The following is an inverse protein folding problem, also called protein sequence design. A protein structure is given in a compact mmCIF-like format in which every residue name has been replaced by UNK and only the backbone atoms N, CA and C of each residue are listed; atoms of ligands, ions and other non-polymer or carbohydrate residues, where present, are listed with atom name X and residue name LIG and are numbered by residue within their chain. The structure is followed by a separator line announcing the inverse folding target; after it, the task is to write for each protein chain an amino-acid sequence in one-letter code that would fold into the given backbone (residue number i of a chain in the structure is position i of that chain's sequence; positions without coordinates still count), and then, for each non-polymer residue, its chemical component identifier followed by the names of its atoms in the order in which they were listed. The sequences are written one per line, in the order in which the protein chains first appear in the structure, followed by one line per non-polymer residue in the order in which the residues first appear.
data_IF_662718073086
#
_entry.id   IF_662718073086
#
_cell.length_a   1.000
_cell.length_b   1.000
_cell.length_c   1.000
_cell.angle_alpha   90.00
_cell.angle_beta   90.00
_cell.angle_gamma   90.00
#
_symmetry.space_group_name_H-M   'P 1'
#
loop_
_entity.id
_entity.type
_entity.pdbx_description
1 polymer ?
#
# COMPACT_ATOMS: atom_id res chain seq x y z
N UNK A 1 41.32 8.23 -11.98
CA UNK A 1 40.44 8.33 -13.03
C UNK A 1 39.43 7.50 -12.01
N UNK A 2 38.35 7.90 -11.63
CA UNK A 2 37.08 6.78 -11.22
C UNK A 2 36.14 6.62 -12.48
N UNK A 3 36.23 5.26 -12.90
CA UNK A 3 34.62 4.89 -13.09
C UNK A 3 34.03 4.70 -12.90
N UNK A 4 32.75 5.88 -12.88
CA UNK A 4 31.33 5.84 -12.53
C UNK A 4 30.83 4.60 -13.14
N UNK A 5 29.97 3.28 -11.92
CA UNK A 5 29.17 2.42 -12.84
C UNK A 5 27.95 3.24 -12.88
N UNK A 6 27.21 2.99 -14.30
CA UNK A 6 25.99 3.81 -14.46
C UNK A 6 24.79 2.63 -13.55
N UNK A 7 24.51 3.15 -12.76
CA UNK A 7 22.96 2.40 -11.94
C UNK A 7 21.95 2.39 -13.00
N UNK A 8 21.42 1.43 -13.65
CA UNK A 8 20.70 1.05 -15.01
C UNK A 8 19.42 1.79 -13.78
N UNK A 9 18.76 3.00 -14.37
CA UNK A 9 17.78 3.19 -13.63
C UNK A 9 15.97 2.42 -14.70
N UNK A 10 15.49 1.30 -14.21
CA UNK A 10 14.51 0.57 -14.93
C UNK A 10 13.39 1.67 -15.02
N UNK A 11 13.44 2.57 -16.20
CA UNK A 11 12.45 3.56 -16.59
C UNK A 11 11.01 2.36 -17.19
N UNK A 12 10.06 2.83 -16.41
CA UNK A 12 8.89 1.66 -16.75
C UNK A 12 9.14 2.63 -18.05
N UNK A 13 8.80 2.03 -19.17
CA UNK A 13 8.33 1.77 -20.52
C UNK A 13 7.02 1.31 -21.28
N UNK A 14 5.82 1.97 -20.83
CA UNK A 14 4.90 1.36 -21.82
C UNK A 14 4.12 1.44 -23.03
N UNK A 15 4.77 0.57 -23.59
CA UNK A 15 4.23 0.24 -25.14
C UNK A 15 2.98 0.62 -25.23
N UNK A 16 2.63 1.88 -26.32
CA UNK A 16 1.18 1.58 -26.37
C UNK A 16 0.78 1.02 -27.77
N UNK A 17 -0.43 -0.32 -27.81
CA UNK A 17 -1.06 -0.29 -28.73
C UNK A 17 -2.46 -1.00 -28.34
N UNK A 18 -3.42 -0.53 -27.85
CA UNK A 18 -4.75 -0.76 -28.00
C UNK A 18 -5.95 0.31 -28.04
N UNK A 19 -7.12 0.87 -28.65
CA UNK A 19 -7.86 1.93 -28.37
C UNK A 19 -8.35 1.69 -27.11
N UNK A 20 -7.93 2.93 -26.29
CA UNK A 20 -8.45 3.09 -25.36
C UNK A 20 -10.04 3.02 -25.34
N UNK A 21 -10.84 1.89 -25.03
CA UNK A 21 -12.41 2.26 -24.65
C UNK A 21 -12.53 2.74 -23.44
N UNK A 22 -12.56 4.20 -23.49
CA UNK A 22 -12.75 5.10 -22.20
C UNK A 22 -13.22 4.40 -20.98
N UNK A 23 -12.68 5.73 -20.43
CA UNK A 23 -12.92 5.83 -18.77
C UNK A 23 -14.04 6.43 -18.13
N UNK A 24 -15.52 5.93 -19.14
CA UNK A 24 -16.87 6.59 -18.93
C UNK A 24 -17.63 6.51 -18.15
N UNK A 25 -17.40 5.19 -16.96
CA UNK A 25 -18.15 5.37 -16.03
C UNK A 25 -17.15 5.16 -14.48
N UNK A 26 -15.75 6.02 -14.57
CA UNK A 26 -15.34 6.33 -13.52
C UNK A 26 -15.19 8.06 -12.83
N UNK A 27 -15.80 8.21 -11.95
CA UNK A 27 -15.54 9.42 -11.75
C UNK A 27 -14.40 9.93 -10.61
N UNK A 28 -13.10 10.48 -11.28
CA UNK A 28 -11.85 10.73 -10.86
C UNK A 28 -12.03 12.36 -10.14
N UNK A 29 -11.83 12.39 -8.65
CA UNK A 29 -11.70 13.47 -7.96
C UNK A 29 -9.94 13.36 -7.51
N UNK A 30 -9.13 14.58 -8.76
CA UNK A 30 -7.48 14.37 -8.04
C UNK A 30 -7.36 15.12 -6.98
N UNK A 31 -6.45 15.29 -6.81
CA UNK A 31 -5.41 15.82 -5.49
C UNK A 31 -5.77 16.06 -4.31
N UNK A 32 -7.00 15.34 -3.95
CA UNK A 32 -7.56 15.23 -2.56
C UNK A 32 -6.51 15.93 -1.04
N UNK A 33 -6.05 17.20 -0.81
CA UNK A 33 -5.11 17.09 0.16
C UNK A 33 -5.43 16.53 1.68
N UNK A 34 -4.66 15.60 2.16
CA UNK A 34 -5.02 14.85 3.39
C UNK A 34 -4.05 15.63 4.06
N UNK A 35 -3.54 16.21 4.36
CA UNK A 35 -2.25 17.24 5.30
C UNK A 35 -1.45 18.03 4.49
N UNK A 36 -0.88 18.33 5.09
CA UNK A 36 0.29 19.72 4.58
C UNK A 36 1.96 19.01 5.64
N UNK A 37 2.78 19.19 4.82
CA UNK A 37 4.21 18.72 5.81
C UNK A 37 5.41 19.28 4.83
N UNK A 38 6.02 20.43 5.31
CA UNK A 38 7.43 20.95 4.76
C UNK A 38 6.97 22.09 3.72
N UNK A 39 5.83 22.80 3.77
CA UNK A 39 5.28 23.60 2.83
C UNK A 39 5.11 22.59 1.79
N UNK A 40 4.66 20.87 1.39
CA UNK A 40 3.55 20.37 0.34
C UNK A 40 2.41 20.19 1.13
N UNK A 41 1.98 19.77 -0.22
CA UNK A 41 0.56 18.98 0.49
C UNK A 41 0.83 17.48 0.16
N UNK A 42 0.08 16.93 0.79
CA UNK A 42 -0.09 15.56 0.71
C UNK A 42 -1.70 15.22 0.17
N UNK A 43 -1.32 14.17 -0.64
CA UNK A 43 -2.66 14.34 -1.41
C UNK A 43 -2.81 12.76 -2.08
N UNK A 44 -4.15 12.40 -2.22
CA UNK A 44 -4.64 11.31 -2.68
C UNK A 44 -6.12 11.40 -4.09
N UNK A 45 -5.61 10.27 -5.09
CA UNK A 45 -6.85 10.46 -5.75
C UNK A 45 -7.86 9.84 -5.71
N UNK A 46 -9.20 9.96 -5.55
CA UNK A 46 -10.49 9.25 -5.46
C UNK A 46 -10.94 8.61 -6.86
N UNK A 47 -11.17 7.22 -7.11
CA UNK A 47 -11.54 6.64 -8.46
C UNK A 47 -12.86 6.19 -7.51
N UNK A 48 -14.23 6.66 -7.99
CA UNK A 48 -15.39 6.17 -7.89
C UNK A 48 -16.41 6.00 -8.81
N UNK A 49 -16.80 4.64 -8.85
CA UNK A 49 -17.38 3.57 -9.94
C UNK A 49 -18.90 4.12 -9.91
N UNK A 50 -18.89 5.13 -11.36
CA UNK A 50 -20.49 5.77 -11.30
C UNK A 50 -21.89 5.04 -11.21
N UNK A 51 -21.89 3.76 -11.49
CA UNK A 51 -22.87 2.63 -11.18
C UNK A 51 -22.41 1.69 -9.94
N UNK A 52 -23.18 0.98 -9.68
CA UNK A 52 -23.23 -0.12 -8.70
C UNK A 52 -22.56 0.15 -7.24
N UNK A 53 -21.77 1.42 -6.89
CA UNK A 53 -21.28 1.44 -5.74
C UNK A 53 -21.14 0.46 -4.39
N UNK A 54 -20.43 -0.52 -3.80
CA UNK A 54 -20.90 -1.20 -3.02
C UNK A 54 -20.96 -0.67 -1.62
N UNK A 55 -20.85 0.93 -1.54
CA UNK A 55 -20.15 1.50 -0.47
C UNK A 55 -18.88 0.88 0.32
N UNK A 56 -17.89 0.14 0.13
CA UNK A 56 -16.47 -0.11 0.44
C UNK A 56 -15.39 0.66 -0.14
N UNK A 57 -14.30 1.34 0.64
CA UNK A 57 -13.13 1.89 0.00
C UNK A 57 -11.95 0.87 0.31
N UNK A 58 -11.09 1.28 -0.70
CA UNK A 58 -10.01 0.65 -1.02
C UNK A 58 -8.95 1.44 -1.05
N UNK A 59 -7.57 1.25 0.05
CA UNK A 59 -6.54 2.04 -0.10
C UNK A 59 -5.39 1.25 -1.13
N UNK A 60 -4.97 2.61 -2.12
CA UNK A 60 -3.63 1.88 -2.49
C UNK A 60 -2.45 2.98 -2.57
N UNK A 61 -1.82 2.34 -1.88
CA UNK A 61 -0.45 3.26 -1.69
C UNK A 61 0.63 2.77 -2.66
N UNK A 62 0.71 4.51 -3.17
CA UNK A 62 1.44 4.52 -4.55
C UNK A 62 2.72 4.65 -3.81
N UNK A 63 3.76 3.47 -3.84
CA UNK A 63 4.99 3.67 -3.28
C UNK A 63 5.86 2.28 -3.81
N UNK A 64 6.78 2.98 -4.87
CA UNK A 64 8.27 1.87 -5.01
C UNK A 64 9.43 2.26 -4.33
N UNK A 65 9.66 1.50 -3.81
CA UNK A 65 10.91 1.92 -2.69
C UNK A 65 11.26 3.24 -1.83
N UNK A 66 9.76 3.00 -1.25
CA UNK A 66 9.12 4.37 -1.10
C UNK A 66 9.65 5.21 -1.60
N UNK A 67 9.58 5.63 -3.04
CA UNK A 67 8.92 6.82 -3.64
C UNK A 67 7.79 6.40 -3.95
N UNK A 68 7.26 7.98 -3.96
CA UNK A 68 5.88 8.15 -3.87
C UNK A 68 5.88 9.55 -5.00
N UNK A 69 5.66 8.70 -6.42
CA UNK A 69 5.74 9.73 -7.59
C UNK A 69 3.94 10.24 -7.88
N UNK A 70 3.88 11.25 -7.88
CA UNK A 70 2.34 12.00 -9.14
C UNK A 70 2.39 11.83 -10.29
N UNK A 71 1.32 10.70 -10.75
CA UNK A 71 1.10 11.09 -12.01
C UNK A 71 -0.11 11.47 -12.43
N UNK A 72 -0.62 11.56 -14.14
CA UNK A 72 -2.35 12.28 -13.78
C UNK A 72 -2.76 11.22 -13.59
N UNK A 73 -4.05 10.85 -12.36
CA UNK A 73 -4.75 9.89 -12.25
C UNK A 73 -5.02 8.54 -13.30
N UNK A 74 -5.66 9.33 -15.02
CA UNK A 74 -6.42 8.87 -15.90
C UNK A 74 -5.57 7.84 -16.20
N UNK A 75 -4.49 7.76 -15.70
CA UNK A 75 -2.97 6.93 -15.86
C UNK A 75 -3.43 5.38 -15.23
N UNK A 76 -3.76 5.78 -13.87
CA UNK A 76 -3.79 5.14 -13.06
C UNK A 76 -5.35 4.27 -12.96
N UNK A 77 -6.27 4.74 -13.64
CA UNK A 77 -7.88 4.10 -13.90
C UNK A 77 -7.93 2.65 -14.31
N UNK A 78 -6.95 2.68 -15.27
CA UNK A 78 -6.58 1.15 -16.11
C UNK A 78 -6.33 0.18 -14.34
N UNK A 79 -5.27 0.63 -13.63
CA UNK A 79 -4.96 -0.59 -12.73
C UNK A 79 -6.38 -0.86 -11.65
N UNK A 80 -6.62 0.15 -11.91
CA UNK A 80 -8.00 0.15 -10.23
C UNK A 80 -9.03 -1.01 -11.25
N UNK A 81 -9.55 -0.93 -12.26
CA UNK A 81 -10.49 -1.27 -12.66
C UNK A 81 -11.12 -2.83 -12.29
N UNK A 82 -10.65 -3.61 -11.86
CA UNK A 82 -10.65 -4.66 -11.32
C UNK A 82 -11.34 -4.28 -10.13
N UNK A 83 -10.74 -3.74 -9.13
CA UNK A 83 -12.13 -3.42 -8.25
C UNK A 83 -13.02 -2.51 -8.47
N UNK A 84 -13.00 -1.68 -9.48
CA UNK A 84 -13.84 -0.52 -9.76
C UNK A 84 -15.26 -1.31 -10.34
N UNK A 85 -14.99 -2.09 -11.09
CA UNK A 85 -15.83 -3.65 -12.07
C UNK A 85 -16.54 -4.22 -10.74
N UNK A 86 -16.53 -4.17 -9.65
CA UNK A 86 -16.97 -4.53 -7.96
C UNK A 86 -17.20 -3.25 -7.46
N UNK A 87 -17.72 -2.09 -7.76
CA UNK A 87 -18.65 -1.27 -7.00
C UNK A 87 -17.44 -0.73 -5.80
N UNK A 88 -15.70 -1.16 -5.76
CA UNK A 88 -15.25 -0.29 -4.45
C UNK A 88 -14.84 0.85 -4.74
N UNK A 89 -14.51 1.81 -4.17
CA UNK A 89 -14.33 3.08 -4.37
C UNK A 89 -12.69 3.08 -3.98
N UNK A 90 -11.93 3.35 -5.13
CA UNK A 90 -10.44 3.39 -4.80
C UNK A 90 -9.91 4.87 -4.40
N UNK A 91 -9.10 4.96 -3.10
CA UNK A 91 -7.98 5.82 -2.54
C UNK A 91 -6.65 5.39 -3.59
N UNK A 92 -6.11 6.36 -4.45
CA UNK A 92 -4.49 6.38 -4.26
C UNK A 92 -3.87 6.92 -3.66
N UNK A 93 -3.23 6.56 -2.73
CA UNK A 93 -2.63 7.53 -1.96
C UNK A 93 -1.42 7.82 -2.00
N UNK A 94 -0.83 9.09 -1.74
CA UNK A 94 0.68 9.02 -2.02
C UNK A 94 1.15 9.56 -0.50
N UNK A 95 2.34 9.96 -0.12
CA UNK A 95 3.03 9.65 1.16
C UNK A 95 4.32 10.93 0.65
N UNK A 96 4.90 11.40 1.60
CA UNK A 96 5.82 11.87 1.49
C UNK A 96 6.83 11.26 0.57
N UNK A 97 7.64 11.77 -0.42
CA UNK A 97 8.35 10.77 -1.07
C UNK A 97 10.27 10.70 -0.72
N UNK A 98 10.93 9.39 -0.65
CA UNK A 98 12.19 9.32 -0.53
C UNK A 98 12.67 10.53 -1.94
N UNK A 99 13.83 11.02 -1.92
CA UNK A 99 14.92 10.63 -0.66
C UNK A 99 14.59 11.31 0.63
N UNK A 100 13.70 12.22 0.43
CA UNK A 100 13.44 13.29 1.53
C UNK A 100 13.04 12.67 2.64
N UNK A 101 12.15 12.18 2.80
CA UNK A 101 11.19 11.43 3.86
C UNK A 101 11.62 10.16 3.35
N UNK A 102 12.09 9.57 5.48
CA UNK A 102 11.69 8.34 6.01
C UNK A 102 11.44 7.51 5.76
N UNK A 103 11.06 6.39 6.58
CA UNK A 103 10.21 5.14 7.16
C UNK A 103 9.57 5.78 7.89
N UNK A 104 9.53 6.36 9.21
CA UNK A 104 8.97 7.09 10.25
C UNK A 104 8.18 7.92 9.76
N UNK A 105 8.68 8.92 8.98
CA UNK A 105 7.71 10.03 8.09
C UNK A 105 6.98 9.12 7.28
N UNK A 106 7.05 8.39 6.22
CA UNK A 106 6.16 8.41 5.56
C UNK A 106 5.03 7.15 6.34
N UNK A 107 5.32 6.82 7.14
CA UNK A 107 4.63 5.77 7.95
C UNK A 107 3.16 6.57 8.57
N UNK A 108 3.53 7.65 9.16
CA UNK A 108 3.11 8.89 10.09
C UNK A 108 1.97 9.30 8.43
N UNK A 109 2.76 9.96 7.17
CA UNK A 109 1.81 10.35 6.42
C UNK A 109 0.68 9.31 6.09
N UNK A 110 0.81 8.00 5.76
CA UNK A 110 -0.34 6.63 4.90
C UNK A 110 -1.17 6.82 6.44
N UNK A 111 -0.80 6.79 8.09
CA UNK A 111 -1.44 6.32 8.65
C UNK A 111 -2.74 7.80 8.79
N UNK A 112 -2.05 9.08 8.89
CA UNK A 112 -2.97 9.96 8.39
C UNK A 112 -4.04 10.41 7.45
N UNK A 113 -3.65 9.46 6.06
CA UNK A 113 -4.60 9.52 4.75
C UNK A 113 -5.28 8.54 5.54
N UNK A 114 -5.57 7.58 6.40
CA UNK A 114 -6.85 6.55 6.62
C UNK A 114 -7.37 7.41 7.42
N UNK A 115 -7.03 7.69 8.32
CA UNK A 115 -8.09 8.49 9.21
C UNK A 115 -8.39 9.97 8.54
N UNK A 116 -7.90 10.44 7.25
CA UNK A 116 -8.91 11.54 6.53
C UNK A 116 -10.28 11.16 5.87
N UNK A 117 -9.53 9.71 5.32
CA UNK A 117 -10.74 9.18 4.26
C UNK A 117 -11.34 8.60 5.39
N UNK A 118 -11.63 8.04 6.44
CA UNK A 118 -12.39 7.45 7.25
C UNK A 118 -13.25 8.73 7.88
N UNK A 119 -12.90 9.95 8.35
CA UNK A 119 -13.27 11.00 8.55
C UNK A 119 -14.49 11.68 7.65
N UNK A 120 -14.20 11.25 6.57
CA UNK A 120 -14.57 12.47 5.26
C UNK A 120 -15.35 10.93 4.71
N UNK A 121 -15.93 9.96 5.05
CA UNK A 121 -16.35 8.48 4.76
C UNK A 121 -17.52 8.67 3.99
N UNK A 122 -18.53 9.83 4.52
CA UNK A 122 -19.98 10.28 4.11
C UNK A 122 -19.61 10.96 2.46
N UNK A 123 -18.88 11.88 2.41
CA UNK A 123 -18.27 12.71 1.31
C UNK A 123 -17.76 11.62 0.05
N UNK A 124 -17.66 10.65 0.17
CA UNK A 124 -16.88 9.45 -0.14
C UNK A 124 -17.97 8.46 -1.18
N UNK A 125 -18.80 8.37 -0.27
CA UNK A 125 -19.58 7.31 0.05
C UNK A 125 -19.84 5.90 0.17
N UNK A 126 -18.69 5.78 1.19
CA UNK A 126 -17.97 4.98 1.78
C UNK A 126 -18.60 4.64 3.45
N UNK A 127 -18.42 3.48 3.59
CA UNK A 127 -18.93 3.03 5.00
C UNK A 127 -16.99 3.28 5.77
N UNK A 128 -17.40 3.74 6.41
CA UNK A 128 -15.88 4.03 7.46
C UNK A 128 -15.71 2.61 8.14
N UNK A 129 -16.39 1.88 8.06
CA UNK A 129 -15.90 0.47 8.85
C UNK A 129 -15.17 -0.59 7.75
N UNK A 130 -15.80 -0.26 6.19
CA UNK A 130 -15.07 -1.07 5.07
C UNK A 130 -14.06 -0.60 4.44
N UNK A 131 -13.48 -0.30 4.83
CA UNK A 131 -12.02 0.08 4.10
C UNK A 131 -10.72 -0.80 4.37
N UNK A 132 -10.45 -1.08 3.29
CA UNK A 132 -9.38 -2.05 2.77
C UNK A 132 -8.30 -1.24 2.26
N UNK A 133 -6.91 -2.10 2.80
CA UNK A 133 -5.57 -1.27 2.09
C UNK A 133 -4.75 -2.62 1.00
N UNK A 134 -4.06 -1.76 0.26
CA UNK A 134 -3.19 -2.34 -0.41
C UNK A 134 -1.81 -1.97 -1.30
N UNK A 135 -1.11 -2.81 -1.74
CA UNK A 135 0.28 -2.33 -2.28
C UNK A 135 0.86 -3.05 -2.97
N UNK A 136 1.97 -2.84 -3.62
CA UNK A 136 3.42 -4.13 -4.06
C UNK A 136 4.51 -3.10 -3.27
N UNK A 137 5.76 -4.28 -2.73
CA UNK A 137 7.19 -3.78 -2.77
C UNK A 137 7.12 -3.12 -1.49
N UNK A 138 7.40 -1.45 -1.54
CA UNK A 138 6.74 -1.07 -0.08
C UNK A 138 5.84 -0.03 -0.32
N UNK A 139 4.53 -0.28 -1.34
CA UNK A 139 3.09 0.03 -0.83
C UNK A 139 3.12 -1.41 -0.25
N UNK A 140 3.53 -2.85 -0.26
CA UNK A 140 3.07 -3.75 0.63
C UNK A 140 3.59 -3.83 2.03
N UNK A 141 4.70 -3.05 1.95
CA UNK A 141 4.77 -3.21 3.67
C UNK A 141 4.22 -2.16 4.30
N UNK A 142 3.98 -0.57 3.98
CA UNK A 142 3.39 0.44 4.14
C UNK A 142 2.04 -0.09 4.71
N UNK A 143 1.11 -0.98 4.08
CA UNK A 143 0.14 -1.75 3.96
C UNK A 143 -0.17 -2.57 4.81
N UNK A 144 0.79 -3.72 5.20
CA UNK A 144 1.46 -4.32 6.70
C UNK A 144 1.25 -3.40 7.55
N UNK A 145 2.41 -2.89 7.60
CA UNK A 145 2.19 -1.39 8.86
C UNK A 145 1.32 -1.08 9.43
N UNK A 146 0.27 -0.44 8.42
CA UNK A 146 -0.98 -0.15 8.73
C UNK A 146 -2.07 -1.22 9.14
N UNK A 147 -2.00 -2.32 9.02
CA UNK A 147 -2.71 -3.55 9.42
C UNK A 147 -2.21 -4.10 10.75
N UNK A 148 -1.22 -4.22 10.82
CA UNK A 148 -0.33 -5.12 12.05
C UNK A 148 -0.46 -3.35 13.31
N UNK A 149 -0.11 -2.27 13.01
CA UNK A 149 0.06 -1.15 14.25
C UNK A 149 -1.48 0.01 14.21
N UNK A 150 -2.05 -0.76 13.60
CA UNK A 150 -3.38 0.10 13.69
C UNK A 150 -3.85 0.70 15.24
N UNK A 151 -4.89 2.07 15.56
CA UNK A 151 -4.82 2.63 16.56
C UNK A 151 -5.84 3.09 16.52
N UNK A 152 -7.25 3.41 17.76
CA UNK A 152 -8.40 4.08 17.79
C UNK A 152 -8.28 5.46 17.38
N UNK A 153 -6.66 6.13 17.60
CA UNK A 153 -6.93 7.66 17.36
C UNK A 153 -6.40 8.10 18.69
N UNK A 154 -6.33 9.29 19.35
CA UNK A 154 -6.17 10.24 20.31
C UNK A 154 -7.64 11.17 20.56
N UNK A 155 -7.86 10.94 21.55
CA UNK A 155 -9.43 11.82 21.99
C UNK A 155 -9.48 12.75 22.27
N UNK A 156 -8.19 13.12 22.37
CA UNK A 156 -7.63 14.67 22.82
C UNK A 156 -6.82 15.31 21.81
N UNK A 157 -6.88 15.22 21.05
CA UNK A 157 -6.05 15.80 19.45
C UNK A 157 -6.49 16.52 19.07
N UNK A 158 -5.64 18.01 18.97
CA UNK A 158 -6.34 19.07 18.49
C UNK A 158 -6.75 19.17 17.28
N UNK A 159 -6.34 18.18 15.93
CA UNK A 159 -5.92 18.15 15.17
C UNK A 159 -7.65 17.01 14.94
N UNK A 160 -8.50 16.96 14.88
CA UNK A 160 -9.84 16.30 14.17
C UNK A 160 -9.35 14.90 13.41
N UNK A 161 -8.49 14.99 12.62
CA UNK A 161 -7.91 13.86 11.88
C UNK A 161 -7.53 12.89 12.49
N UNK A 162 -6.42 13.38 13.86
CA UNK A 162 -5.77 12.41 14.83
C UNK A 162 -6.83 12.06 15.64
N UNK A 163 -7.88 12.35 15.99
CA UNK A 163 -9.10 11.91 16.93
C UNK A 163 -9.40 10.25 15.89
N UNK A 164 -9.37 9.95 14.79
CA UNK A 164 -10.06 9.01 14.24
C UNK A 164 -9.07 7.80 14.35
N UNK A 165 -9.87 6.53 14.37
CA UNK A 165 -9.25 5.31 13.90
C UNK A 165 -8.56 5.04 12.78
N UNK A 166 -7.34 4.57 12.78
CA UNK A 166 -6.77 4.55 11.27
C UNK A 166 -6.65 2.78 10.95
N UNK A 167 -7.52 2.22 11.79
CA UNK A 167 -7.31 -0.01 11.63
C UNK A 167 -7.94 0.17 10.35
N UNK A 168 -7.77 -0.72 10.23
CA UNK A 168 -8.37 -1.66 8.29
C UNK A 168 -9.22 -2.70 8.43
N UNK A 169 -10.04 -3.08 7.67
CA UNK A 169 -11.06 -3.97 7.64
C UNK A 169 -10.39 -5.36 7.19
N UNK A 170 -9.69 -4.68 6.13
CA UNK A 170 -8.63 -6.49 5.48
C UNK A 170 -7.15 -5.52 4.92
N UNK A 171 -6.67 -6.52 4.34
CA UNK A 171 -5.15 -6.01 3.62
C UNK A 171 -4.36 -6.75 2.78
N UNK A 172 -4.23 -6.08 1.69
CA UNK A 172 -3.42 -7.29 0.69
C UNK A 172 -2.26 -6.30 0.28
N UNK A 173 -1.27 -7.49 -0.03
CA UNK A 173 0.24 -7.20 0.40
C UNK A 173 1.54 -7.76 -0.81
N UNK A 174 1.37 -7.14 -2.15
CA UNK A 174 2.17 -7.93 -2.89
C UNK A 174 3.68 -7.75 -2.71
N UNK A 175 4.44 -8.96 -2.59
CA UNK A 175 5.83 -9.22 -2.17
C UNK A 175 6.29 -8.37 -1.11
N UNK A 176 5.59 -8.12 -0.04
CA UNK A 176 6.54 -6.60 0.92
C UNK A 176 7.29 -7.27 1.70
N UNK A 177 8.27 -6.19 1.91
CA UNK A 177 8.91 -6.48 3.05
C UNK A 177 8.65 -6.19 4.32
N UNK A 178 8.97 -7.45 5.33
CA UNK A 178 8.50 -7.18 6.58
C UNK A 178 8.81 -7.40 7.93
N UNK A 179 10.57 -7.30 7.73
CA UNK A 179 11.09 -7.15 8.40
C UNK A 179 12.47 -6.21 8.00
N UNK A 180 12.77 -5.17 8.29
CA UNK A 180 13.53 -3.79 8.48
C UNK A 180 14.77 -3.93 8.93
N UNK A 181 14.76 -4.71 10.01
CA UNK A 181 15.99 -4.34 10.97
C UNK A 181 17.36 -4.75 10.25
N UNK A 182 17.67 -6.34 9.45
CA UNK A 182 18.84 -6.28 8.89
C UNK A 182 19.05 -5.02 7.63
N UNK A 183 17.96 -4.13 7.06
CA UNK A 183 17.87 -3.37 6.08
C UNK A 183 18.51 -2.16 6.72
N UNK A 184 18.15 -1.55 7.58
CA UNK A 184 18.83 -0.22 8.35
C UNK A 184 20.19 -0.27 8.42
N UNK A 185 20.86 -1.58 8.96
CA UNK A 185 21.96 -1.41 8.95
C UNK A 185 23.22 -0.45 8.04
N UNK A 186 23.62 0.08 7.96
CA UNK A 186 24.54 0.86 6.97
C UNK A 186 25.59 -0.01 5.82
N UNK A 187 25.67 -0.76 6.24
CA UNK A 187 26.37 -1.62 5.91
C UNK A 187 25.65 -2.67 4.67
N UNK A 188 24.43 -2.65 4.59
CA UNK A 188 23.23 -2.89 3.87
C UNK A 188 23.42 -2.56 2.61
N UNK A 189 22.85 -3.59 1.67
CA UNK A 189 22.91 -2.79 0.31
C UNK A 189 21.40 -2.70 0.02
N UNK A 190 20.62 -2.90 0.71
CA UNK A 190 18.82 -2.42 1.04
C UNK A 190 19.37 -1.33 1.32
N UNK A 191 20.08 -0.14 2.48
CA UNK A 191 20.43 0.60 3.11
C UNK A 191 20.90 1.66 1.87
N UNK A 192 21.71 1.47 1.46
CA UNK A 192 22.97 2.10 0.60
C UNK A 192 21.76 2.44 -0.97
N UNK A 193 21.01 1.61 -1.48
CA UNK A 193 20.25 1.86 -2.62
C UNK A 193 18.65 2.50 -2.28
N UNK A 194 18.16 2.31 -1.17
CA UNK A 194 16.69 3.23 -0.49
C UNK A 194 17.59 3.85 0.27
N UNK A 195 16.82 5.40 0.05
CA UNK A 195 17.58 6.28 0.99
C UNK A 195 16.47 6.23 2.31
N UNK A 196 14.90 5.74 2.14
CA UNK A 196 13.67 5.78 2.81
C UNK A 196 14.79 4.97 4.20
N UNK A 197 15.02 4.26 3.75
CA UNK A 197 15.88 2.94 4.89
C UNK A 197 16.59 4.01 5.89
N UNK A 198 17.24 5.40 5.62
CA UNK A 198 18.30 5.79 6.22
C UNK A 198 17.98 6.91 7.34
N UNK A 199 17.27 5.91 8.27
CA UNK A 199 16.33 6.23 9.83
C UNK A 199 17.28 5.19 11.09
N UNK A 200 17.11 5.94 12.05
CA UNK A 200 17.70 5.36 13.44
C UNK A 200 17.65 3.99 13.19
N UNK A 201 17.91 3.02 13.45
CA UNK A 201 17.72 1.73 13.73
C UNK A 201 17.60 1.16 14.93
N UNK A 202 17.44 1.88 15.66
CA UNK A 202 16.82 1.83 17.45
C UNK A 202 15.41 1.80 17.46
N UNK A 203 14.62 2.35 15.46
CA UNK A 203 13.58 2.56 15.53
C UNK A 203 13.01 1.50 13.96
N UNK A 204 14.20 0.55 14.54
CA UNK A 204 13.56 -0.74 12.93
C UNK A 204 12.16 -1.35 13.04
N UNK A 205 12.30 -2.04 14.93
CA UNK A 205 11.31 -2.35 15.13
C UNK A 205 10.34 -2.14 14.92
N UNK A 206 9.62 -0.67 15.16
CA UNK A 206 8.52 -0.15 15.22
C UNK A 206 8.58 -0.18 13.99
N UNK A 207 9.18 -0.31 12.76
CA UNK A 207 8.36 -0.14 11.00
C UNK A 207 8.58 -1.89 10.89
N UNK A 208 8.54 -2.66 11.58
CA UNK A 208 9.18 -4.12 10.96
C UNK A 208 7.47 -4.54 11.19
N UNK A 209 6.86 -4.56 10.54
CA UNK A 209 5.02 -5.30 10.69
C UNK A 209 5.47 -6.81 10.96
N UNK A 210 6.51 -7.42 10.51
CA UNK A 210 6.52 -8.95 10.97
C UNK A 210 6.87 -9.20 12.89
N UNK A 211 6.86 -7.81 13.77
CA UNK A 211 6.87 -8.06 15.03
C UNK A 211 5.80 -7.72 15.68
N UNK A 212 5.01 -6.41 14.84
CA UNK A 212 3.49 -6.14 15.36
C UNK A 212 2.58 -7.07 15.31
N UNK A 213 2.41 -8.55 14.73
CA UNK A 213 1.52 -8.94 14.64
C UNK A 213 0.54 -9.27 15.85
N UNK A 214 -1.00 -9.33 15.94
CA UNK A 214 -1.55 -8.71 16.59
C UNK A 214 -2.63 -9.46 16.84
N UNK A 215 -3.70 -10.24 17.57
CA UNK A 215 -5.01 -10.99 17.52
C UNK A 215 -6.08 -9.73 16.82
N UNK A 216 -6.10 -8.64 17.21
CA UNK A 216 -6.81 -7.93 16.48
C UNK A 216 -6.47 -7.21 15.32
N UNK A 217 -5.65 -7.60 14.50
CA UNK A 217 -5.50 -7.25 12.91
C UNK A 217 -6.10 -7.88 12.00
N UNK A 218 -6.27 -6.90 10.81
CA UNK A 218 -7.32 -7.48 9.99
C UNK A 218 -7.32 -8.43 8.92
N UNK A 219 -7.73 -9.47 8.31
CA UNK A 219 -7.47 -10.47 7.82
C UNK A 219 -6.62 -10.00 6.23
N UNK A 220 -5.61 -10.30 6.12
CA UNK A 220 -4.48 -10.07 5.55
C UNK A 220 -4.25 -11.26 4.16
N UNK A 221 -3.96 -10.65 2.79
CA UNK A 221 -3.55 -11.74 2.26
C UNK A 221 -2.14 -11.18 2.12
N UNK A 222 -0.83 -12.26 1.53
CA UNK A 222 0.02 -11.93 1.33
C UNK A 222 0.04 -12.75 -0.37
N UNK A 223 0.55 -11.85 -1.41
CA UNK A 223 0.86 -12.54 -2.80
C UNK A 223 2.75 -12.37 -3.04
N UNK A 224 3.02 -13.23 -3.77
CA UNK A 224 4.44 -13.40 -3.62
C UNK A 224 5.29 -14.02 -4.52
N UNK A 225 5.73 -14.13 -5.63
CA UNK A 225 6.49 -14.72 -6.66
C UNK A 225 7.78 -15.31 -5.67
N UNK A 226 7.87 -16.68 -5.90
CA UNK A 226 8.99 -17.77 -5.59
C UNK A 226 10.23 -17.27 -6.23
N UNK A 227 10.76 -16.81 -6.86
CA UNK A 227 11.81 -16.19 -7.58
C UNK A 227 12.11 -15.04 -7.65
N UNK A 228 11.27 -14.30 -6.35
CA UNK A 228 11.83 -12.72 -6.03
C UNK A 228 13.02 -12.62 -5.09
N UNK A 229 14.16 -11.92 -6.09
CA UNK A 229 15.79 -11.68 -5.69
C UNK A 229 15.66 -10.16 -5.01
N UNK A 230 14.74 -9.51 -5.06
CA UNK A 230 14.23 -8.33 -4.64
C UNK A 230 14.45 -8.16 -3.02
N UNK A 231 12.98 -8.72 -2.68
CA UNK A 231 12.63 -9.64 -1.56
C UNK A 231 12.69 -10.89 -1.34
N UNK A 232 12.98 -11.38 -0.68
CA UNK A 232 13.29 -13.03 -0.29
C UNK A 232 11.69 -12.74 0.05
N UNK A 233 11.00 -14.19 -0.17
CA UNK A 233 9.47 -14.88 0.01
C UNK A 233 9.86 -15.34 1.05
N UNK A 234 10.71 -15.47 2.36
CA UNK A 234 10.64 -15.66 3.59
C UNK A 234 10.18 -14.23 3.68
N UNK A 235 10.23 -13.49 3.62
CA UNK A 235 9.21 -12.14 4.46
C UNK A 235 7.82 -11.85 4.45
N UNK A 236 7.24 -12.73 3.48
CA UNK A 236 6.05 -13.17 3.66
C UNK A 236 5.60 -14.56 4.17
N UNK A 237 6.36 -15.40 3.97
CA UNK A 237 6.19 -16.91 4.98
C UNK A 237 6.23 -16.68 6.65
N UNK A 238 7.50 -15.50 7.42
CA UNK A 238 7.47 -15.68 8.25
C UNK A 238 6.64 -14.45 9.07
N UNK A 239 6.26 -13.55 8.31
CA UNK A 239 4.74 -12.96 8.44
C UNK A 239 3.32 -13.66 8.33
N UNK A 240 3.44 -14.74 7.70
CA UNK A 240 2.46 -15.40 7.86
C UNK A 240 2.34 -16.37 8.97
N UNK A 241 3.56 -16.90 9.22
CA UNK A 241 4.02 -17.66 10.50
C UNK A 241 3.71 -16.95 12.18
N UNK A 242 3.78 -15.61 11.64
CA UNK A 242 3.71 -14.67 13.12
C UNK A 242 1.82 -14.39 12.95
N UNK A 243 0.93 -14.44 11.90
CA UNK A 243 -0.26 -14.49 11.83
C UNK A 243 -1.17 -15.33 12.59
N UNK A 244 -0.46 -16.68 12.29
CA UNK A 244 -0.89 -18.17 12.96
C UNK A 244 -0.73 -18.29 14.23
N UNK A 245 0.35 -17.73 14.63
CA UNK A 245 0.50 -17.40 16.28
C UNK A 245 -0.77 -16.62 16.95
N UNK A 246 -0.67 -15.56 16.27
CA UNK A 246 -1.71 -14.62 16.84
C UNK A 246 -3.10 -15.11 16.61
N UNK A 247 -3.52 -15.62 15.64
CA UNK A 247 -4.93 -16.43 15.41
C UNK A 247 -5.36 -15.18 14.49
N UNK A 248 -4.75 -14.76 13.65
CA UNK A 248 -4.87 -13.84 12.41
C UNK A 248 -5.66 -14.62 11.03
N UNK A 249 -6.71 -14.06 10.57
CA UNK A 249 -7.22 -15.16 9.12
C UNK A 249 -5.84 -14.08 8.15
N UNK A 250 -5.04 -14.93 8.17
CA UNK A 250 -3.92 -14.40 6.87
C UNK A 250 -3.97 -15.80 6.14
N UNK A 251 -3.89 -15.28 3.96
CA UNK A 251 -3.06 -16.15 3.51
C UNK A 251 -2.14 -15.71 2.41
N UNK A 252 -1.38 -16.83 2.04
CA UNK A 252 -0.12 -16.77 1.06
C UNK A 252 -0.68 -17.05 -0.18
N UNK A 253 -0.32 -16.50 -1.46
CA UNK A 253 -0.72 -16.99 -2.85
C UNK A 253 0.88 -16.80 -3.26
N UNK A 254 1.57 -18.43 -3.56
CA UNK A 254 2.55 -18.22 -4.25
C UNK A 254 2.34 -18.00 -5.53
N UNK A 255 3.17 -17.41 -6.17
CA UNK A 255 2.98 -17.16 -7.54
C UNK A 255 4.58 -17.74 -7.89
N UNK A 256 4.60 -19.30 -8.89
CA UNK A 256 5.09 -20.10 -9.45
C UNK A 256 6.49 -19.67 -10.10
N UNK A 257 7.51 -19.01 -10.06
CA UNK A 257 8.19 -18.43 -11.36
C UNK A 257 8.44 -17.42 -11.18
N UNK A 258 7.02 -16.73 -10.41
CA UNK A 258 7.25 -15.53 -10.52
C UNK A 258 8.78 -14.55 -9.79
N UNK A 259 8.68 -13.65 -10.62
CA UNK A 259 9.75 -12.56 -9.51
C UNK A 259 9.05 -11.17 -9.17
N UNK A 260 9.89 -10.46 -8.30
CA UNK A 260 9.71 -9.03 -8.20
C UNK A 260 8.98 -8.12 -9.04
N UNK A 261 7.37 -8.12 -8.89
CA UNK A 261 6.74 -7.65 -9.55
C UNK A 261 6.05 -8.32 -10.83
N UNK A 262 4.55 -8.25 -10.74
CA UNK A 262 3.65 -9.40 -11.52
C UNK A 262 2.77 -8.66 -12.87
N UNK A 263 2.89 -9.51 -13.96
CA UNK A 263 2.90 -9.21 -15.79
C UNK A 263 1.83 -10.28 -16.29
N UNK A 264 1.32 -9.84 -17.18
CA UNK A 264 0.43 -10.48 -17.65
C UNK A 264 -0.68 -11.62 -16.75
N UNK A 265 -0.93 -13.06 -17.20
CA UNK A 265 -1.29 -14.02 -16.39
C UNK A 265 -0.98 -14.03 -14.93
N UNK A 266 0.29 -13.48 -14.46
CA UNK A 266 0.64 -13.18 -13.16
C UNK A 266 0.07 -12.29 -12.27
N UNK A 267 0.06 -11.22 -13.43
CA UNK A 267 -0.95 -9.97 -13.12
C UNK A 267 -2.12 -9.80 -12.82
N UNK A 268 -2.69 -10.76 -13.55
CA UNK A 268 -4.07 -10.97 -13.74
C UNK A 268 -4.47 -12.16 -12.56
N UNK A 269 -3.66 -12.59 -12.61
CA UNK A 269 -3.96 -14.03 -11.21
C UNK A 269 -4.07 -12.96 -9.85
N UNK A 270 -2.59 -12.44 -9.77
CA UNK A 270 -2.68 -11.24 -8.39
C UNK A 270 -3.79 -10.31 -8.33
N UNK A 271 -4.44 -9.64 -9.34
CA UNK A 271 -5.24 -8.68 -9.35
C UNK A 271 -7.12 -9.45 -8.86
N UNK A 272 -6.52 -10.61 -9.49
CA UNK A 272 -7.98 -11.76 -9.56
C UNK A 272 -8.23 -12.30 -7.96
N UNK A 273 -7.20 -12.52 -6.70
CA UNK A 273 -6.89 -12.91 -5.82
C UNK A 273 -7.29 -11.43 -4.72
N UNK A 274 -7.04 -10.24 -5.33
CA UNK A 274 -7.07 -9.17 -4.57
C UNK A 274 -8.62 -8.89 -4.56
N UNK A 275 -9.20 -8.72 -5.56
CA UNK A 275 -10.61 -8.49 -5.82
C UNK A 275 -11.40 -9.48 -4.72
N UNK A 276 -11.27 -11.03 -5.06
CA UNK A 276 -12.06 -11.85 -4.12
C UNK A 276 -11.38 -11.55 -3.03
N UNK A 277 -10.33 -10.60 -2.32
CA UNK A 277 -9.88 -11.04 -0.62
C UNK A 277 -10.91 -9.96 -0.29
N UNK A 278 -11.03 -8.73 -0.80
CA UNK A 278 -11.66 -7.66 -0.41
C UNK A 278 -13.31 -8.00 -0.38
N UNK A 279 -13.63 -8.65 -1.62
CA UNK A 279 -15.17 -9.23 -1.79
C UNK A 279 -15.56 -9.59 -0.19
N UNK A 280 -14.55 -10.83 -0.04
CA UNK A 280 -14.78 -11.55 0.90
C UNK A 280 -14.65 -10.58 2.17
N UNK A 281 -14.14 -9.97 2.35
CA UNK A 281 -14.07 -8.99 3.74
C UNK A 281 -14.72 -7.64 3.62
N UNK A 282 -14.55 -7.03 2.93
CA UNK A 282 -15.41 -5.89 2.97
C UNK A 282 -17.07 -6.12 2.19
N UNK A 283 -17.54 -6.95 2.02
CA UNK A 283 -19.23 -7.16 1.96
C UNK A 283 -19.72 -6.57 2.76
N UNK A 284 -21.08 -6.33 2.26
CA UNK A 284 -22.50 -6.18 3.41
C UNK A 284 -22.47 -7.30 3.95
#
# INVERSE_FOLDING_TARGET
MSRAKYLACFCIVFSLTAPARCADDVKITPDVVYGHKHGLAMTFDVFTPEKDANGAGVLFMVSGGWYSRWAPPERAAGLFRPLLEKGFTVFSVRHGSSPKFKIPEVVSDVRRSVRFIRLNAEKYGVDPSRLGVYGGSAGGHLSLVLGTTGDDGNPKAKDPVLRISDRLAAVVAYYPPTDLRPWVNPESSYYKNYPALQFDSELADDFSPLLHTSKDDPPTLLIHGDKDKLVPIDHSENILAAFAKTGVTAELIVIEGAAHGFRGEDGKRASDNLVKWFEKHLAK
#
